data_IF_830203886723
#
_entry.id   IF_830203886723
#
_cell.length_a   1.000
_cell.length_b   1.000
_cell.length_c   1.000
_cell.angle_alpha   90.00
_cell.angle_beta   90.00
_cell.angle_gamma   90.00
#
_symmetry.space_group_name_H-M   'P 1'
#
loop_
_entity.id
_entity.type
_entity.pdbx_description
1 polymer ?
#
# COMPACT_ATOMS: atom_id res chain seq x y z
N UNK A 1 8.91 -15.86 13.71
CA UNK A 1 8.47 -14.39 13.92
C UNK A 1 9.76 -13.65 13.74
N UNK A 2 9.88 -12.04 12.86
CA UNK A 2 10.75 -11.86 12.87
C UNK A 2 10.59 -10.26 13.85
N UNK A 3 11.59 -9.69 14.07
CA UNK A 3 11.82 -7.90 15.01
C UNK A 3 12.30 -6.85 13.85
N UNK A 4 11.54 -6.28 14.35
CA UNK A 4 11.90 -4.86 13.24
C UNK A 4 12.03 -3.44 14.24
N UNK A 5 12.56 -2.97 14.18
CA UNK A 5 13.37 -1.54 15.11
C UNK A 5 12.44 -0.29 14.61
N UNK A 6 11.16 -0.28 15.13
CA UNK A 6 11.07 1.29 14.71
C UNK A 6 11.41 2.53 14.80
N UNK A 7 11.29 3.23 13.78
CA UNK A 7 12.48 4.84 13.44
C UNK A 7 10.88 5.56 13.24
N UNK A 8 10.98 6.23 14.56
CA UNK A 8 9.19 7.30 14.88
C UNK A 8 9.73 8.74 13.78
N UNK A 9 9.01 8.80 13.07
CA UNK A 9 9.45 10.11 12.50
C UNK A 9 7.84 11.21 13.48
N UNK A 10 7.85 12.47 13.41
CA UNK A 10 7.29 13.36 13.69
C UNK A 10 5.84 13.62 12.72
N UNK A 11 6.02 13.35 11.46
CA UNK A 11 5.59 12.75 10.62
C UNK A 11 5.09 11.09 10.97
N UNK A 12 3.85 10.88 11.42
CA UNK A 12 3.57 9.39 11.48
C UNK A 12 3.33 8.75 10.12
N UNK A 13 3.19 9.39 8.80
CA UNK A 13 3.42 8.80 7.87
C UNK A 13 4.39 8.55 7.22
N UNK A 14 5.46 9.28 7.93
CA UNK A 14 7.35 8.97 7.48
C UNK A 14 7.69 8.03 8.24
N UNK A 15 7.10 7.09 9.24
CA UNK A 15 7.51 6.06 10.05
C UNK A 15 7.88 4.63 9.22
N UNK A 16 8.83 4.02 9.26
CA UNK A 16 9.25 2.77 8.98
C UNK A 16 9.94 1.86 10.19
N UNK A 17 10.18 0.76 9.70
CA UNK A 17 11.10 -0.26 10.50
C UNK A 17 12.44 -0.72 9.70
N UNK A 18 13.04 -1.21 10.21
CA UNK A 18 14.56 -1.64 10.11
C UNK A 18 14.57 -3.11 10.77
N UNK A 19 14.78 -3.82 9.85
CA UNK A 19 15.13 -5.32 10.12
C UNK A 19 16.89 -5.65 9.56
N UNK A 20 17.27 -5.82 10.65
CA UNK A 20 18.88 -6.03 10.48
C UNK A 20 19.37 -7.20 10.62
N UNK A 21 18.41 -8.66 11.14
CA UNK A 21 18.90 -10.02 11.07
C UNK A 21 18.84 -10.66 9.43
N UNK A 22 19.56 -11.18 9.33
CA UNK A 22 19.10 -11.55 7.52
C UNK A 22 18.39 -12.97 7.90
N UNK A 23 18.31 -13.24 8.81
CA UNK A 23 17.48 -14.90 9.11
C UNK A 23 15.59 -14.11 9.20
N UNK A 24 15.76 -12.80 10.15
CA UNK A 24 14.29 -12.45 9.79
C UNK A 24 14.35 -12.06 8.59
N UNK A 25 15.34 -10.89 7.33
CA UNK A 25 14.60 -10.80 6.39
C UNK A 25 14.47 -12.48 5.44
N UNK A 26 15.04 -13.33 5.61
CA UNK A 26 14.68 -14.27 5.04
C UNK A 26 13.31 -14.71 4.86
N UNK A 27 13.00 -14.89 6.60
CA UNK A 27 11.58 -15.07 6.93
C UNK A 27 10.63 -14.61 6.16
N UNK A 28 10.96 -13.32 6.57
CA UNK A 28 9.73 -12.39 5.98
C UNK A 28 9.76 -12.22 4.12
N UNK A 29 10.53 -12.61 3.54
CA UNK A 29 10.82 -12.98 1.90
C UNK A 29 10.14 -14.27 1.58
N UNK A 30 10.44 -14.69 2.32
CA UNK A 30 10.11 -16.59 1.65
C UNK A 30 8.94 -17.01 2.08
N UNK A 31 8.53 -16.88 3.62
CA UNK A 31 7.27 -16.90 4.33
C UNK A 31 6.17 -16.08 4.56
N UNK A 32 6.38 -14.81 4.36
CA UNK A 32 5.71 -13.93 4.88
C UNK A 32 4.95 -13.01 3.34
N UNK A 33 5.94 -13.15 2.29
CA UNK A 33 5.70 -12.65 1.37
C UNK A 33 5.84 -11.08 1.48
N UNK A 34 6.90 -10.47 2.55
CA UNK A 34 7.35 -9.35 2.90
C UNK A 34 8.41 -8.67 2.12
N UNK A 35 8.67 -7.86 0.99
CA UNK A 35 9.96 -7.83 0.52
C UNK A 35 10.96 -6.62 1.09
N UNK A 36 9.89 -5.60 1.53
CA UNK A 36 10.87 -4.20 1.74
C UNK A 36 11.48 -3.85 0.84
N UNK A 37 12.18 -2.58 1.23
CA UNK A 37 13.51 -2.00 0.51
C UNK A 37 14.42 -1.98 0.89
N UNK A 38 15.70 -2.60 0.47
CA UNK A 38 16.82 -2.64 1.17
C UNK A 38 17.21 -1.57 1.10
N UNK A 39 17.90 -1.11 2.24
CA UNK A 39 18.73 -0.22 2.70
C UNK A 39 20.10 -0.27 2.85
N UNK A 40 20.84 0.62 2.49
CA UNK A 40 22.55 0.30 2.68
C UNK A 40 23.33 0.60 0.96
N UNK A 41 24.84 1.09 1.57
CA UNK A 41 25.30 0.95 0.44
C UNK A 41 25.93 -0.09 -0.45
N UNK A 42 25.62 -0.14 -1.60
CA UNK A 42 26.18 -1.40 -2.63
C UNK A 42 27.55 -0.21 -3.00
N UNK A 43 28.84 -0.17 -1.81
CA UNK A 43 30.07 -0.39 -2.68
C UNK A 43 30.97 -1.34 -2.02
N UNK A 44 31.40 -2.04 -2.93
CA UNK A 44 32.52 -3.38 -3.24
C UNK A 44 32.97 -3.57 -2.21
N UNK A 45 33.09 -2.59 -0.69
CA UNK A 45 34.42 -2.91 -0.12
C UNK A 45 33.84 -2.48 1.43
N UNK A 46 32.35 -2.69 1.62
CA UNK A 46 31.96 -2.53 3.70
C UNK A 46 31.06 -3.48 3.48
N UNK A 47 31.25 -4.62 4.46
CA UNK A 47 30.42 -5.53 5.00
C UNK A 47 29.56 -5.91 5.77
N UNK A 48 28.79 -4.17 5.48
CA UNK A 48 27.60 -4.15 6.22
C UNK A 48 26.18 -4.48 6.21
N UNK A 49 25.63 -5.73 6.80
CA UNK A 49 24.97 -6.72 6.37
C UNK A 49 24.01 -5.60 5.72
N UNK A 50 22.94 -6.18 4.76
CA UNK A 50 22.12 -5.36 3.92
C UNK A 50 20.51 -5.23 4.49
N UNK A 51 20.30 -3.95 5.53
CA UNK A 51 19.31 -3.96 6.07
C UNK A 51 17.78 -4.07 5.30
N UNK A 52 16.87 -4.44 6.06
CA UNK A 52 15.43 -4.30 5.28
C UNK A 52 14.39 -3.23 5.59
N UNK A 53 14.69 -1.98 4.94
CA UNK A 53 13.49 -1.11 5.57
C UNK A 53 12.17 -1.60 5.22
N UNK A 54 11.61 -2.02 6.43
CA UNK A 54 9.46 -1.84 5.94
C UNK A 54 8.95 -1.21 6.06
N UNK A 55 7.67 -0.65 5.05
CA UNK A 55 7.11 0.43 4.94
C UNK A 55 5.84 -0.21 6.15
N UNK A 56 5.11 1.44 6.00
CA UNK A 56 4.01 1.18 7.34
C UNK A 56 3.05 -0.10 6.47
N UNK A 57 2.72 -0.12 5.31
CA UNK A 57 1.97 -1.18 5.00
C UNK A 57 1.91 -2.89 5.29
N UNK A 58 3.51 -2.76 4.94
CA UNK A 58 4.43 -4.09 5.70
C UNK A 58 4.25 -4.77 7.14
N UNK A 59 4.91 -3.12 7.38
CA UNK A 59 4.47 -3.26 9.30
C UNK A 59 2.85 -3.70 9.61
N UNK A 60 1.82 -3.10 9.21
CA UNK A 60 0.52 -3.35 9.45
C UNK A 60 0.18 -4.52 9.00
N UNK A 61 0.58 -5.05 7.99
CA UNK A 61 0.29 -6.79 7.72
C UNK A 61 1.33 -7.25 8.79
N UNK A 62 2.27 -7.47 8.88
CA UNK A 62 2.95 -8.21 9.81
C UNK A 62 2.78 -8.50 11.61
N UNK A 63 2.47 -6.89 12.04
CA UNK A 63 1.49 -7.09 13.12
C UNK A 63 0.17 -7.77 13.60
N UNK A 64 -0.67 -7.06 12.42
CA UNK A 64 -1.93 -7.85 12.42
C UNK A 64 -1.67 -8.83 12.49
N UNK A 65 -1.02 -9.93 11.67
CA UNK A 65 -1.18 -11.50 11.30
C UNK A 65 -0.10 -12.20 12.29
N UNK A 66 0.51 -11.48 13.25
CA UNK A 66 1.42 -12.00 14.77
C UNK A 66 3.08 -12.45 14.69
N UNK A 67 3.21 -11.81 12.52
CA UNK A 67 4.47 -12.81 12.41
C UNK A 67 5.68 -11.36 12.77
N UNK A 68 5.26 -10.49 12.91
CA UNK A 68 6.34 -9.39 13.15
C UNK A 68 6.26 -8.55 14.27
N UNK A 69 7.31 -8.18 15.19
CA UNK A 69 7.45 -7.55 16.66
C UNK A 69 8.03 -6.32 15.97
N UNK A 70 7.59 -5.61 16.44
CA UNK A 70 8.19 -4.28 16.50
C UNK A 70 8.57 -3.44 17.95
N UNK A 71 10.18 -3.27 17.85
CA UNK A 71 10.52 -2.70 19.09
C UNK A 71 11.29 -1.47 18.88
N UNK A 72 11.17 -0.29 19.75
CA UNK A 72 11.90 0.77 19.64
C UNK A 72 13.32 0.94 19.42
N UNK A 73 14.03 1.61 18.32
CA UNK A 73 14.98 1.65 18.20
C UNK A 73 15.73 2.42 19.65
N UNK A 74 16.77 1.78 20.01
CA UNK A 74 17.52 2.25 21.27
C UNK A 74 18.35 3.58 21.49
N UNK A 75 18.68 3.90 20.17
CA UNK A 75 19.71 5.29 19.48
C UNK A 75 18.52 6.50 18.59
N UNK A 76 18.35 7.27 18.79
CA UNK A 76 17.62 7.88 17.67
C UNK A 76 18.74 8.57 16.59
N UNK A 77 17.58 8.70 15.74
CA UNK A 77 17.92 9.10 14.03
C UNK A 77 19.18 9.75 14.17
N UNK A 78 19.07 10.91 15.06
CA UNK A 78 20.12 11.80 15.68
C UNK A 78 21.22 11.60 16.27
N UNK A 79 21.34 10.36 17.22
CA UNK A 79 22.14 9.68 18.07
C UNK A 79 21.98 9.46 20.06
N UNK A 80 20.24 10.52 19.95
CA UNK A 80 20.33 10.79 21.37
C UNK A 80 19.93 9.52 21.74
N UNK A 81 20.28 9.15 22.54
CA UNK A 81 20.02 8.09 23.80
C UNK A 81 18.01 7.99 24.05
N UNK A 82 17.25 7.73 23.10
CA UNK A 82 15.40 7.67 23.71
C UNK A 82 15.44 7.14 25.32
N UNK A 83 14.70 7.42 25.96
CA UNK A 83 14.24 6.72 26.83
C UNK A 83 13.76 5.41 26.44
N UNK A 84 14.37 4.25 27.05
CA UNK A 84 13.69 3.30 26.68
C UNK A 84 12.21 3.02 26.55
N UNK A 85 11.69 3.49 27.45
CA UNK A 85 10.47 2.88 28.24
C UNK A 85 9.37 3.73 27.44
N UNK A 86 9.65 5.16 27.14
CA UNK A 86 8.82 6.06 26.20
C UNK A 86 8.94 5.70 24.81
N UNK A 87 9.73 4.96 24.01
CA UNK A 87 10.15 4.65 23.26
C UNK A 87 9.24 3.14 22.61
N UNK A 88 9.16 2.37 23.82
CA UNK A 88 8.64 0.89 23.69
C UNK A 88 6.76 1.08 24.13
N UNK A 89 6.65 2.56 24.69
CA UNK A 89 5.19 2.91 25.29
C UNK A 89 4.73 3.51 23.59
N UNK A 90 5.41 4.22 22.86
CA UNK A 90 5.46 4.64 21.28
C UNK A 90 4.69 3.47 20.55
N UNK A 91 5.94 2.49 20.78
CA UNK A 91 5.98 1.37 19.08
C UNK A 91 4.87 0.57 19.80
N UNK A 92 4.34 0.64 21.21
CA UNK A 92 2.98 -0.36 21.63
C UNK A 92 1.70 0.51 20.93
N UNK A 93 1.81 1.72 21.00
CA UNK A 93 0.62 2.53 20.12
C UNK A 93 0.45 2.43 18.95
N UNK A 94 1.58 2.56 18.41
CA UNK A 94 1.89 2.24 17.21
C UNK A 94 1.24 0.84 16.84
N UNK A 95 2.13 -0.16 17.13
CA UNK A 95 1.17 -1.44 16.76
C UNK A 95 -0.20 -1.77 17.08
N UNK A 96 -1.00 -0.92 18.40
CA UNK A 96 -1.84 -1.30 18.50
C UNK A 96 -2.82 -0.59 17.56
N UNK A 97 -2.51 0.50 16.80
CA UNK A 97 -3.32 1.32 16.22
C UNK A 97 -3.10 0.59 14.91
N UNK A 98 -1.94 -0.27 14.20
CA UNK A 98 -2.26 -0.61 13.31
C UNK A 98 -2.96 -2.23 13.45
N UNK A 99 -3.01 -2.65 13.94
CA UNK A 99 -3.91 -3.75 14.67
C UNK A 99 -5.50 -3.29 14.19
N UNK A 100 -5.67 -1.62 15.09
CA UNK A 100 -7.06 -1.68 15.03
C UNK A 100 -7.40 -1.15 13.89
N UNK A 101 -6.96 -0.54 13.20
CA UNK A 101 -6.86 -0.50 11.55
C UNK A 101 -7.16 -1.77 10.97
N UNK A 102 -6.43 -2.54 11.09
CA UNK A 102 -6.46 -3.86 10.61
C UNK A 102 -7.66 -5.00 10.39
N UNK A 103 -8.36 -4.42 11.61
CA UNK A 103 -9.43 -5.55 12.36
C UNK A 103 -10.41 -4.33 11.89
N UNK A 104 -10.66 -3.39 12.20
CA UNK A 104 -11.72 -2.02 12.37
C UNK A 104 -13.09 -1.76 11.24
N UNK A 105 -12.09 -2.22 9.83
CA UNK A 105 -12.93 -1.46 8.46
C UNK A 105 -13.46 -0.05 9.10
N UNK A 106 -13.00 0.85 9.43
CA UNK A 106 -13.39 1.80 9.29
C UNK A 106 -14.57 1.99 10.30
N UNK A 107 -15.43 1.27 11.28
CA UNK A 107 -16.61 1.43 11.77
C UNK A 107 -15.97 2.35 13.24
N UNK A 108 -14.70 3.03 13.03
CA UNK A 108 -15.15 4.36 14.81
C UNK A 108 -14.76 5.48 14.32
N UNK A 109 -16.12 6.32 13.61
CA UNK A 109 -16.21 7.59 13.38
C UNK A 109 -15.46 8.71 14.38
N UNK A 110 -15.50 8.28 15.49
CA UNK A 110 -15.21 9.33 16.53
C UNK A 110 -13.33 8.90 17.34
N UNK A 111 -12.67 8.21 16.19
CA UNK A 111 -11.25 7.83 16.43
C UNK A 111 -10.65 8.84 15.75
N UNK A 112 -9.74 9.87 16.35
CA UNK A 112 -8.82 10.88 15.67
C UNK A 112 -7.38 9.89 15.11
N UNK A 113 -7.84 9.39 13.72
CA UNK A 113 -7.13 8.50 12.82
C UNK A 113 -5.89 9.39 12.97
N UNK A 114 -4.29 8.94 12.95
CA UNK A 114 -3.14 9.56 13.20
C UNK A 114 -2.47 9.81 11.90
N UNK A 115 -3.22 9.01 10.97
CA UNK A 115 -3.02 8.22 9.22
C UNK A 115 -3.81 9.35 8.60
N UNK A 116 -3.77 9.83 7.73
CA UNK A 116 -4.40 10.42 6.23
C UNK A 116 -5.05 9.27 5.58
N UNK A 117 -6.33 9.89 5.29
CA UNK A 117 -7.72 9.13 4.32
C UNK A 117 -7.16 8.02 3.64
N UNK A 118 -6.01 8.84 2.67
CA UNK A 118 -5.23 8.00 1.49
C UNK A 118 -3.96 7.02 2.06
N UNK A 119 -3.76 7.25 3.10
CA UNK A 119 -2.85 6.15 3.72
C UNK A 119 -3.18 5.32 4.07
N UNK A 120 -4.97 5.66 4.86
CA UNK A 120 -5.60 3.97 5.43
C UNK A 120 -6.26 3.25 4.42
N UNK A 121 -6.76 3.83 2.98
CA UNK A 121 -7.20 3.42 1.87
C UNK A 121 -6.03 2.54 1.30
N UNK A 122 -4.55 3.06 1.43
CA UNK A 122 -3.62 1.74 1.16
C UNK A 122 -3.40 0.85 1.49
N UNK A 123 -3.51 1.00 3.46
CA UNK A 123 -2.95 0.00 4.44
C UNK A 123 -4.16 -1.28 4.10
N UNK A 124 -5.23 -0.89 3.54
CA UNK A 124 -6.58 -1.49 3.32
C UNK A 124 -6.47 -2.69 1.94
N UNK A 125 -6.01 -1.15 1.06
CA UNK A 125 -6.03 -2.48 -0.33
C UNK A 125 -4.43 -3.57 -0.31
N UNK A 126 -3.30 -2.84 0.39
CA UNK A 126 -2.37 -3.54 0.50
C UNK A 126 -2.58 -5.01 1.29
N UNK A 127 -3.36 -4.68 2.56
CA UNK A 127 -3.68 -5.84 2.99
C UNK A 127 -4.16 -6.68 2.64
N UNK A 128 -5.57 -6.51 1.67
CA UNK A 128 -6.58 -7.31 1.23
C UNK A 128 -5.54 -8.08 -0.42
N UNK A 129 -4.88 -7.49 -1.15
CA UNK A 129 -3.85 -8.28 -2.13
C UNK A 129 -3.27 -9.18 -1.38
N UNK A 130 -2.41 -8.81 -0.42
CA UNK A 130 -1.73 -9.76 0.28
C UNK A 130 -2.21 -11.00 0.73
N UNK A 131 -3.62 -10.94 1.63
CA UNK A 131 -4.88 -11.84 2.04
C UNK A 131 -5.05 -12.69 0.53
N UNK A 132 -5.16 -12.21 -0.51
CA UNK A 132 -5.04 -12.73 -1.94
C UNK A 132 -4.28 -13.63 -2.43
N UNK A 133 -3.05 -13.47 -2.31
CA UNK A 133 -2.10 -14.48 -2.52
C UNK A 133 -0.78 -13.87 -2.92
N UNK A 134 -1.29 -12.76 -3.15
CA UNK A 134 -0.25 -11.56 -3.91
C UNK A 134 1.69 -11.61 -3.45
N UNK A 135 2.09 -11.36 -3.62
CA UNK A 135 2.99 -10.33 -3.15
C UNK A 135 2.85 -9.05 -3.85
N UNK A 136 2.91 -7.95 -2.90
CA UNK A 136 2.45 -6.99 -2.71
C UNK A 136 4.06 -5.94 -2.55
N UNK A 137 4.60 -4.80 -4.15
CA UNK A 137 5.81 -4.03 -3.21
C UNK A 137 5.14 -2.98 -4.35
N UNK A 138 5.79 -1.81 -3.64
CA UNK A 138 5.55 -0.18 -3.95
C UNK A 138 5.99 0.16 -5.55
N UNK A 139 5.11 0.75 -5.92
CA UNK A 139 4.35 1.12 -7.50
C UNK A 139 5.49 2.57 -7.79
N UNK A 140 5.97 3.14 -6.86
CA UNK A 140 6.31 4.87 -7.40
C UNK A 140 6.95 4.67 -8.65
N UNK A 141 7.75 4.28 -8.71
CA UNK A 141 8.84 3.84 -10.15
C UNK A 141 8.14 4.40 -11.58
N UNK A 142 6.52 3.54 -11.14
CA UNK A 142 5.63 3.81 -12.25
C UNK A 142 4.16 4.45 -12.12
N UNK A 143 4.54 5.49 -11.60
CA UNK A 143 3.76 6.08 -10.75
C UNK A 143 2.59 5.48 -10.71
N UNK A 144 2.39 4.12 -10.01
CA UNK A 144 1.24 3.32 -9.53
C UNK A 144 1.88 3.31 -7.59
N UNK A 145 0.95 3.27 -6.92
CA UNK A 145 1.16 2.90 -5.40
C UNK A 145 1.25 1.48 -5.13
N UNK A 146 0.87 0.75 -6.17
CA UNK A 146 1.44 -0.68 -5.86
C UNK A 146 1.88 -1.50 -7.01
N UNK A 147 2.79 -2.65 -7.02
CA UNK A 147 3.30 -3.36 -8.17
C UNK A 147 2.87 -4.82 -7.13
N UNK A 148 2.10 -6.16 -7.62
CA UNK A 148 1.40 -6.92 -7.76
C UNK A 148 2.15 -7.80 -8.25
N UNK A 149 2.67 -9.13 -7.62
CA UNK A 149 3.34 -10.53 -8.57
C UNK A 149 2.37 -11.57 -7.86
N UNK A 150 2.64 -12.73 -9.03
CA UNK A 150 2.04 -14.38 -8.57
C UNK A 150 3.42 -15.23 -7.91
N UNK A 151 3.99 -14.42 -7.87
CA UNK A 151 5.72 -15.09 -7.82
C UNK A 151 6.51 -14.36 -7.22
N UNK A 152 7.88 -14.61 -7.06
CA UNK A 152 8.84 -13.93 -6.58
C UNK A 152 9.46 -12.87 -7.33
N UNK A 153 8.99 -11.69 -6.78
CA UNK A 153 9.78 -10.33 -7.37
C UNK A 153 11.12 -10.25 -7.92
N UNK A 154 12.11 -10.85 -7.71
CA UNK A 154 13.60 -11.58 -8.19
C UNK A 154 13.59 -12.08 -9.38
N UNK A 155 12.47 -13.52 -9.46
CA UNK A 155 12.36 -13.83 -10.55
C UNK A 155 11.08 -13.98 -11.98
N UNK A 156 10.16 -13.18 -11.12
CA UNK A 156 8.79 -12.88 -12.10
C UNK A 156 8.85 -11.46 -12.20
N UNK A 157 8.37 -11.19 -13.15
CA UNK A 157 7.50 -9.73 -14.00
C UNK A 157 6.15 -9.56 -13.28
N UNK A 158 6.23 -8.25 -12.07
CA UNK A 158 4.49 -7.72 -11.70
C UNK A 158 3.89 -8.29 -13.23
N UNK A 159 2.27 -8.28 -12.36
CA UNK A 159 1.37 -8.39 -13.13
C UNK A 159 0.44 -7.71 -13.37
N UNK A 160 0.43 -6.61 -12.66
CA UNK A 160 -0.23 -5.27 -12.55
C UNK A 160 0.12 -3.80 -12.06
N UNK A 161 -0.07 -3.21 -12.07
CA UNK A 161 0.02 -1.63 -11.50
C UNK A 161 -1.01 -1.56 -10.81
N UNK A 162 -1.57 -1.17 -9.20
CA UNK A 162 -2.79 -0.71 -8.71
C UNK A 162 -2.02 0.49 -8.31
N UNK A 163 -3.37 1.21 -8.75
CA UNK A 163 -3.54 2.35 -7.78
C UNK A 163 -4.70 2.86 -7.44
N UNK A 164 -4.42 3.14 -6.31
CA UNK A 164 -5.50 3.36 -5.11
C UNK A 164 -6.38 4.73 -5.34
N UNK A 165 -7.77 4.49 -5.04
CA UNK A 165 -8.52 5.32 -4.93
C UNK A 165 -9.62 5.47 -4.23
N UNK A 166 -10.19 6.68 -3.78
CA UNK A 166 -12.03 6.09 -3.27
C UNK A 166 -12.47 6.27 -4.31
N UNK A 167 -13.80 5.42 -4.26
CA UNK A 167 -14.87 5.06 -4.91
C UNK A 167 -15.69 6.37 -5.62
N UNK A 168 -15.78 7.40 -5.07
CA UNK A 168 -16.23 9.05 -5.01
C UNK A 168 -15.42 9.96 -5.69
N UNK A 169 -13.98 9.55 -6.06
CA UNK A 169 -12.84 10.46 -6.40
C UNK A 169 -12.62 10.17 -7.93
N UNK A 170 -13.16 11.99 -8.34
CA UNK A 170 -13.07 11.58 -9.51
C UNK A 170 -11.30 11.44 -10.25
N UNK A 171 -11.01 11.44 -11.53
CA UNK A 171 -10.48 11.13 -12.59
C UNK A 171 -9.42 11.93 -13.05
N UNK A 172 -9.03 12.75 -13.04
CA UNK A 172 -8.49 13.96 -14.41
C UNK A 172 -8.07 13.04 -15.28
N UNK A 173 -8.37 13.08 -15.96
CA UNK A 173 -8.49 12.45 -17.72
C UNK A 173 -7.07 12.07 -18.11
N UNK A 174 -5.86 12.99 -17.81
CA UNK A 174 -4.59 13.01 -18.30
C UNK A 174 -3.60 12.17 -17.59
N UNK A 175 -4.43 11.45 -16.23
CA UNK A 175 -3.72 10.90 -15.09
C UNK A 175 -4.18 9.67 -15.37
N UNK A 176 -5.52 9.22 -15.96
CA UNK A 176 -5.84 7.73 -16.43
C UNK A 176 -5.03 7.74 -18.14
N UNK A 177 -4.79 8.71 -18.75
CA UNK A 177 -4.16 8.55 -20.07
C UNK A 177 -2.54 8.25 -19.88
N UNK A 178 -2.02 8.96 -18.49
CA UNK A 178 -0.70 8.92 -18.47
C UNK A 178 -0.41 7.35 -17.93
N UNK A 179 -1.47 6.82 -17.16
CA UNK A 179 -1.37 5.76 -15.98
C UNK A 179 -1.28 4.69 -17.11
N UNK A 180 -2.50 5.06 -18.30
CA UNK A 180 -2.28 3.89 -19.13
C UNK A 180 -0.83 3.68 -20.51
N UNK A 181 -0.23 4.96 -20.53
CA UNK A 181 0.61 4.75 -21.43
C UNK A 181 1.85 4.19 -21.02
N UNK A 182 2.14 4.39 -19.47
CA UNK A 182 3.15 3.87 -18.40
C UNK A 182 2.71 2.04 -18.43
N UNK A 183 1.67 1.42 -17.77
CA UNK A 183 1.06 0.52 -18.22
C UNK A 183 1.62 -0.09 -19.21
N UNK A 184 1.14 0.14 -20.59
CA UNK A 184 1.01 -0.26 -22.03
C UNK A 184 3.17 -0.58 -21.94
N UNK A 185 3.71 0.37 -21.72
CA UNK A 185 5.44 0.61 -22.04
C UNK A 185 5.94 -0.15 -21.55
N UNK A 186 5.52 -0.86 -20.24
CA UNK A 186 5.97 -1.90 -19.19
C UNK A 186 5.25 -3.27 -18.98
N UNK A 187 4.36 -3.42 -20.29
CA UNK A 187 3.62 -4.27 -20.43
C UNK A 187 2.92 -5.05 -19.33
N UNK A 188 2.44 -4.30 -18.30
CA UNK A 188 1.84 -4.99 -17.29
C UNK A 188 -0.04 -4.47 -17.42
N UNK A 189 -0.75 -4.96 -16.87
CA UNK A 189 -2.08 -4.71 -16.34
C UNK A 189 -2.35 -3.09 -15.42
N UNK A 190 -3.23 -2.42 -15.41
CA UNK A 190 -3.61 -1.07 -14.67
C UNK A 190 -4.83 -1.87 -14.28
N UNK A 191 -4.46 -1.50 -12.89
CA UNK A 191 -6.14 -2.14 -12.00
C UNK A 191 -6.16 -0.58 -11.22
N UNK A 192 -7.46 -0.24 -11.30
CA UNK A 192 -7.71 0.83 -9.91
C UNK A 192 -7.99 -0.30 -8.38
N UNK A 193 -7.68 0.42 -7.98
CA UNK A 193 -8.30 -0.54 -6.04
C UNK A 193 -9.31 0.72 -5.55
N UNK A 194 -10.55 0.83 -6.12
CA UNK A 194 -11.27 1.94 -5.53
C UNK A 194 -11.71 1.43 -3.87
N UNK A 195 -11.67 2.07 -3.18
CA UNK A 195 -11.84 1.58 -1.64
C UNK A 195 -13.36 2.40 -1.25
N UNK A 196 -14.57 1.98 -0.84
CA UNK A 196 -15.89 2.90 -0.41
C UNK A 196 -15.46 3.01 0.63
N UNK A 197 -15.92 4.48 0.90
CA UNK A 197 -15.83 4.66 2.56
C UNK A 197 -17.70 4.33 3.18
N UNK A 198 -17.38 4.17 4.32
CA UNK A 198 -18.20 3.48 4.98
C UNK A 198 -19.38 4.43 5.44
N UNK A 199 -20.48 4.39 4.81
CA UNK A 199 -21.68 5.30 4.51
C UNK A 199 -22.02 6.42 5.40
N UNK A 200 -22.15 7.48 4.77
CA UNK A 200 -22.51 8.78 5.23
C UNK A 200 -23.37 9.21 3.87
N UNK A 201 -24.65 8.58 3.68
CA UNK A 201 -25.61 8.96 3.49
C UNK A 201 -25.64 8.83 1.62
N UNK A 202 -26.82 7.67 1.40
CA UNK A 202 -27.52 7.69 0.34
C UNK A 202 -29.30 8.03 1.38
N UNK A 203 -29.30 8.73 1.88
CA UNK A 203 -31.05 8.96 1.97
C UNK A 203 -31.52 9.64 0.91
N UNK A 204 -32.81 8.74 0.67
CA UNK A 204 -33.06 8.77 -0.38
C UNK A 204 -33.55 8.96 -1.99
N UNK A 205 -33.40 7.68 -2.41
CA UNK A 205 -34.17 7.85 -3.82
C UNK A 205 -35.01 5.88 -3.41
N UNK A 206 -36.44 6.55 -3.31
CA UNK A 206 -37.53 5.42 -3.71
C UNK A 206 -36.90 5.12 -4.97
N UNK A 207 -36.92 3.50 -5.83
CA UNK A 207 -37.53 3.41 -6.51
C UNK A 207 -37.77 1.79 -6.87
N UNK A 208 -38.93 1.28 -6.95
CA UNK A 208 -39.39 -0.46 -7.30
C UNK A 208 -38.79 -0.96 -8.19
N UNK A 209 -37.77 -1.95 -8.07
CA UNK A 209 -37.55 -3.21 -8.95
C UNK A 209 -37.12 -3.92 -8.22
N UNK A 210 -37.34 -5.52 -8.11
CA UNK A 210 -36.73 -6.49 -7.89
C UNK A 210 -35.95 -6.96 -8.98
N UNK A 211 -34.29 -6.80 -8.62
CA UNK A 211 -33.29 -7.45 -9.34
C UNK A 211 -32.19 -7.83 -8.76
N UNK A 212 -32.03 -9.18 -8.46
CA UNK A 212 -30.79 -9.54 -7.34
C UNK A 212 -29.47 -9.19 -7.79
N UNK A 213 -29.37 -8.16 -6.59
CA UNK A 213 -27.98 -7.40 -6.05
C UNK A 213 -27.50 -8.31 -5.50
N UNK A 214 -26.08 -9.24 -5.47
CA UNK A 214 -25.18 -9.64 -4.58
C UNK A 214 -25.13 -8.28 -3.30
N UNK A 215 -25.35 -8.58 -2.17
CA UNK A 215 -25.17 -8.04 -1.24
C UNK A 215 -23.29 -7.82 -1.17
N UNK A 216 -22.76 -6.47 -1.91
CA UNK A 216 -21.77 -6.23 -1.98
C UNK A 216 -21.32 -5.45 -0.65
N UNK A 217 -21.01 -6.32 0.27
CA UNK A 217 -20.15 -6.05 1.57
C UNK A 217 -19.62 -4.32 1.58
N UNK A 218 -20.61 -3.39 3.27
CA UNK A 218 -20.41 -2.71 2.43
C UNK A 218 -18.82 -1.89 3.01
N UNK A 219 -17.88 -2.89 3.44
CA UNK A 219 -16.29 -2.96 3.56
C UNK A 219 -15.91 -3.67 2.29
N UNK A 220 -15.81 -3.11 1.54
CA UNK A 220 -15.70 -3.77 0.37
C UNK A 220 -14.62 -2.97 -0.91
N UNK A 221 -13.26 -3.62 -1.30
CA UNK A 221 -12.66 -2.78 -2.34
C UNK A 221 -12.76 -3.51 -3.28
N UNK A 222 -13.12 -2.36 -4.52
CA UNK A 222 -13.66 -2.92 -5.77
C UNK A 222 -12.22 -2.48 -6.92
N UNK A 223 -12.16 -3.45 -7.22
CA UNK A 223 -10.97 -3.18 -8.54
C UNK A 223 -11.84 -3.53 -9.60
N UNK A 224 -11.32 -2.16 -10.73
CA UNK A 224 -11.05 -1.84 -11.99
C UNK A 224 -10.41 -2.55 -13.17
N UNK A 225 -10.14 -3.21 -13.38
CA UNK A 225 -8.97 -3.43 -14.63
C UNK A 225 -9.11 -2.44 -15.66
N UNK A 226 -8.39 -1.74 -16.53
CA UNK A 226 -8.15 -0.43 -17.41
C UNK A 226 -7.06 -1.73 -18.88
N UNK A 227 -7.98 -2.18 -19.35
CA UNK A 227 -6.96 -3.40 -20.69
C UNK A 227 -6.26 -2.47 -21.72
N UNK A 228 -7.43 -1.26 -21.98
CA UNK A 228 -6.83 -0.69 -23.29
C UNK A 228 -7.91 -0.03 -23.53
N UNK A 229 -6.84 1.26 -23.27
CA UNK A 229 -7.69 3.05 -24.06
C UNK A 229 -7.39 3.31 -25.24
N UNK A 230 -8.02 2.72 -26.36
CA UNK A 230 -8.02 3.09 -27.31
C UNK A 230 -7.93 4.89 -27.83
N UNK A 231 -6.60 5.56 -27.88
CA UNK A 231 -7.19 6.82 -27.87
C UNK A 231 -6.79 7.08 -29.48
N UNK A 232 -8.44 7.18 -29.96
CA UNK A 232 -8.22 8.01 -31.40
C UNK A 232 -8.42 9.19 -31.15
N UNK A 233 -6.66 9.79 -31.65
CA UNK A 233 -6.70 11.03 -31.93
C UNK A 233 -7.12 11.23 -33.19
N UNK A 234 -8.49 12.14 -32.85
CA UNK A 234 -8.88 12.86 -34.34
C UNK A 234 -7.43 13.52 -34.87
N UNK A 235 -6.94 12.92 -35.95
CA UNK A 235 -6.27 14.17 -36.92
C UNK A 235 -7.73 14.85 -37.60
N UNK A 236 -7.79 16.34 -37.11
CA UNK A 236 -8.59 17.22 -37.97
C UNK A 236 -7.78 17.28 -39.28
N UNK A 237 -8.32 16.43 -40.37
CA UNK A 237 -8.02 16.79 -41.82
C UNK A 237 -8.08 18.15 -42.03
N UNK A 238 -6.95 18.95 -42.11
CA UNK A 238 -7.38 20.41 -42.21
C UNK A 238 -7.75 20.32 -44.32
N UNK A 239 -8.78 20.39 -44.62
CA UNK A 239 -9.60 20.64 -45.70
C UNK A 239 -9.08 21.85 -46.13
N UNK A 240 -7.92 21.27 -47.61
CA UNK A 240 -6.98 22.15 -48.43
C UNK A 240 -8.58 23.57 -49.15
N UNK A 241 -8.86 24.56 -48.91
CA UNK A 241 -9.69 25.14 -49.69
C UNK A 241 -8.85 25.61 -50.74
N UNK A 242 -8.86 25.48 -51.80
CA UNK A 242 -8.61 25.94 -52.89
C UNK A 242 -10.00 26.21 -53.77
#
# INVERSE_FOLDING_TARGET
MAVATVVTSPDPEATYALVNDARHVSFLQQECRLYGSPEGSVTTASAVPQRLRLALEEMAVGVAKGFLRLVSATTGPDGRSLNIEEGNTLVKELAQELVEEAQSGGLNVDAKWRLSSRRRDRLRVFRELWEKGYIVTFGSKFGADFLIYKDNPKRAHAVALIVVKRYEEEFARVDVVSLCRVAKMVKKQLMFACVRADGKGRSERKEDSAESKAEVAEDSVVYVSLTHALLVSRQEESGEVT
#
